data_IF_356720178544
#
_entry.id   IF_356720178544
#
_cell.length_a   1.000
_cell.length_b   1.000
_cell.length_c   1.000
_cell.angle_alpha   90.00
_cell.angle_beta   90.00
_cell.angle_gamma   90.00
#
_symmetry.space_group_name_H-M   'P 1'
#
loop_
_entity.id
_entity.type
_entity.pdbx_description
1 polymer ?
#
# COMPACT_ATOMS: atom_id res chain seq x y z
N UNK A 1 -10.58 26.73 -24.00
CA UNK A 1 -10.39 25.24 -23.02
C UNK A 1 -10.64 23.96 -23.08
N UNK A 2 -9.24 23.29 -23.24
CA UNK A 2 -9.42 21.62 -23.67
C UNK A 2 -9.64 20.90 -22.22
N UNK A 3 -10.82 20.33 -22.68
CA UNK A 3 -11.49 19.67 -21.97
C UNK A 3 -10.79 18.08 -21.12
N UNK A 4 -10.16 17.79 -22.37
CA UNK A 4 -9.38 16.83 -22.50
C UNK A 4 -7.53 16.83 -22.24
N UNK A 5 -7.15 15.91 -21.61
CA UNK A 5 -5.46 15.60 -21.49
C UNK A 5 -5.35 14.19 -21.71
N UNK A 6 -4.09 14.10 -22.69
CA UNK A 6 -3.48 12.69 -22.55
C UNK A 6 -2.61 12.45 -22.17
N UNK A 7 -2.62 11.33 -21.40
CA UNK A 7 -1.15 10.78 -21.06
C UNK A 7 -0.59 9.61 -21.00
N UNK A 8 0.76 9.33 -21.60
CA UNK A 8 1.49 8.54 -21.85
C UNK A 8 1.24 7.33 -20.93
N UNK A 9 1.19 6.36 -21.68
CA UNK A 9 1.46 4.83 -21.25
C UNK A 9 2.52 4.01 -22.04
N UNK A 10 3.46 4.04 -22.49
CA UNK A 10 4.34 3.17 -23.01
C UNK A 10 4.25 3.31 -24.76
N UNK A 11 4.42 4.93 -24.86
CA UNK A 11 4.41 5.21 -26.31
C UNK A 11 4.92 6.14 -26.59
N UNK A 12 5.97 6.41 -27.63
CA UNK A 12 6.98 7.58 -27.97
C UNK A 12 6.34 8.94 -27.71
N UNK A 13 6.77 9.69 -27.26
CA UNK A 13 6.27 10.92 -27.21
C UNK A 13 5.66 12.11 -28.40
N UNK A 14 6.69 11.41 -29.92
CA UNK A 14 6.24 11.73 -30.98
C UNK A 14 4.77 11.32 -31.18
N UNK A 15 4.89 10.42 -31.28
CA UNK A 15 2.98 9.56 -31.17
C UNK A 15 1.94 9.87 -30.39
N UNK A 16 2.96 10.49 -29.17
CA UNK A 16 1.57 11.19 -28.06
C UNK A 16 1.31 12.59 -29.10
N UNK A 17 2.15 13.29 -29.17
CA UNK A 17 1.96 15.00 -29.24
C UNK A 17 1.28 14.69 -31.08
N UNK A 18 1.36 13.74 -31.99
CA UNK A 18 0.28 13.57 -33.03
C UNK A 18 -1.06 13.51 -32.37
N UNK A 19 -1.04 12.30 -31.66
CA UNK A 19 -2.77 11.95 -31.13
C UNK A 19 -3.01 13.09 -30.23
N UNK A 20 -2.44 14.60 -29.83
CA UNK A 20 -3.08 15.37 -29.11
C UNK A 20 -3.53 16.28 -29.80
N UNK A 21 -2.59 16.27 -30.88
CA UNK A 21 -3.24 17.35 -32.24
C UNK A 21 -4.21 16.83 -32.80
N UNK A 22 -4.47 15.32 -33.07
CA UNK A 22 -5.69 15.05 -33.63
C UNK A 22 -6.97 15.39 -32.51
N UNK A 23 -6.36 14.86 -31.69
CA UNK A 23 -7.67 15.30 -30.30
C UNK A 23 -8.50 16.38 -30.20
N UNK A 24 -7.38 17.08 -30.11
CA UNK A 24 -7.43 18.98 -29.91
C UNK A 24 -7.08 18.49 -28.16
N UNK A 25 -6.59 17.90 -27.52
CA UNK A 25 -5.98 17.83 -26.37
C UNK A 25 -4.94 18.67 -26.02
N UNK A 26 -4.51 18.39 -24.75
CA UNK A 26 -3.09 18.86 -24.13
C UNK A 26 -2.21 17.61 -23.42
N UNK A 27 -1.16 17.83 -23.63
CA UNK A 27 -0.09 16.77 -23.00
C UNK A 27 -0.34 16.51 -21.33
N UNK A 28 -0.75 15.60 -20.59
CA UNK A 28 -0.63 15.69 -19.22
C UNK A 28 0.86 15.14 -19.03
N UNK A 29 1.73 14.96 -18.12
CA UNK A 29 3.23 14.68 -17.86
C UNK A 29 2.93 14.85 -16.13
N UNK A 30 3.36 13.43 -15.77
CA UNK A 30 3.49 12.35 -14.69
C UNK A 30 4.63 13.26 -13.58
N UNK A 31 4.72 13.27 -12.14
CA UNK A 31 3.10 13.10 -11.74
C UNK A 31 2.20 14.30 -11.79
N UNK A 32 1.10 13.78 -11.84
CA UNK A 32 -0.74 15.12 -11.68
C UNK A 32 -1.29 14.68 -10.72
N UNK A 33 -1.88 15.81 -10.36
CA UNK A 33 -3.04 15.45 -9.50
C UNK A 33 -4.86 15.29 -10.42
N UNK A 34 -5.23 14.12 -10.26
CA UNK A 34 -6.41 13.84 -10.20
C UNK A 34 -7.71 13.19 -9.20
N UNK A 35 -9.05 13.86 -9.01
CA UNK A 35 -9.33 13.97 -8.02
C UNK A 35 -9.15 13.66 -6.90
N UNK A 36 -8.43 14.75 -6.68
CA UNK A 36 -7.39 15.03 -5.29
C UNK A 36 -6.30 13.89 -4.88
N UNK A 37 -5.96 12.85 -6.04
CA UNK A 37 -5.20 11.89 -6.14
C UNK A 37 -3.80 11.99 -7.14
N UNK A 38 -2.51 12.24 -6.42
CA UNK A 38 -1.64 12.03 -7.12
C UNK A 38 -1.42 10.66 -7.87
N UNK A 39 -1.36 10.68 -9.09
CA UNK A 39 -1.27 9.57 -10.43
C UNK A 39 -0.24 9.77 -10.89
N UNK A 40 1.13 8.92 -10.81
CA UNK A 40 2.39 8.56 -11.42
C UNK A 40 3.23 8.74 -10.40
N UNK A 41 3.27 9.01 -9.51
CA UNK A 41 4.33 9.14 -8.06
C UNK A 41 4.52 7.95 -7.35
N UNK A 42 5.66 7.39 -6.85
CA UNK A 42 6.48 6.00 -6.94
C UNK A 42 5.67 6.45 -4.94
N UNK A 43 4.91 5.85 -5.22
CA UNK A 43 3.63 5.80 -3.07
C UNK A 43 4.87 4.33 -2.73
N UNK A 44 5.57 4.33 -2.76
CA UNK A 44 6.99 3.16 -1.99
C UNK A 44 7.82 4.35 -1.42
N UNK A 45 7.92 5.71 -1.38
CA UNK A 45 8.61 6.53 -1.30
C UNK A 45 8.24 7.53 -0.17
N UNK A 46 8.27 7.64 0.66
CA UNK A 46 8.01 8.75 2.11
C UNK A 46 7.59 9.77 1.36
N UNK A 47 8.29 10.55 0.60
CA UNK A 47 7.94 11.47 0.07
C UNK A 47 6.74 12.03 -0.60
N UNK A 48 6.33 10.71 -1.25
CA UNK A 48 4.98 11.22 -2.20
C UNK A 48 4.00 10.90 -1.51
N UNK A 49 4.18 10.33 0.39
CA UNK A 49 3.30 10.69 1.26
C UNK A 49 3.02 12.29 2.07
N UNK A 50 3.35 12.93 1.96
CA UNK A 50 3.69 14.29 2.31
C UNK A 50 2.62 14.79 2.09
N UNK A 51 1.77 14.77 0.83
CA UNK A 51 0.84 15.38 0.46
C UNK A 51 -0.71 14.94 1.71
N UNK A 52 0.02 13.75 1.43
CA UNK A 52 -1.38 12.99 2.43
C UNK A 52 -1.36 13.33 3.68
N UNK A 53 -0.36 13.23 4.38
CA UNK A 53 -0.09 14.21 5.63
C UNK A 53 0.15 15.38 5.67
N UNK A 54 0.56 16.46 4.75
CA UNK A 54 0.05 17.94 5.07
C UNK A 54 -1.49 18.28 4.99
N UNK A 55 -2.63 17.09 4.23
CA UNK A 55 -3.81 17.20 4.14
C UNK A 55 -4.52 16.49 5.28
N UNK A 56 -3.45 15.57 6.80
CA UNK A 56 -4.28 15.53 7.77
C UNK A 56 -3.63 16.95 8.77
N UNK A 57 -2.68 17.36 8.59
CA UNK A 57 -2.14 18.88 9.23
C UNK A 57 -3.19 19.58 8.81
N UNK A 58 -3.88 19.50 7.76
CA UNK A 58 -4.28 20.89 6.96
C UNK A 58 -5.62 21.12 7.72
N UNK A 59 -6.18 19.57 7.93
CA UNK A 59 -7.39 19.77 8.33
C UNK A 59 -7.06 19.70 10.42
N UNK A 60 -6.38 19.47 10.94
CA UNK A 60 -6.01 20.13 12.78
C UNK A 60 -6.23 21.25 12.14
N UNK A 61 -5.49 21.92 11.69
CA UNK A 61 -4.89 23.67 11.55
C UNK A 61 -6.65 24.40 11.47
N UNK A 62 -7.53 23.64 10.85
CA UNK A 62 -9.10 24.77 11.20
C UNK A 62 -9.48 24.51 12.47
N UNK A 63 -9.42 23.46 13.23
CA UNK A 63 -9.63 22.87 14.66
C UNK A 63 -9.27 23.82 15.87
N UNK A 64 -9.69 24.35 16.10
CA UNK A 64 -9.12 25.06 17.81
C UNK A 64 -9.58 23.66 18.50
N UNK A 65 -7.83 23.45 18.80
CA UNK A 65 -8.17 22.14 19.59
C UNK A 65 -8.41 22.34 21.34
N UNK A 66 -8.03 23.66 21.65
CA UNK A 66 -8.32 24.11 22.96
C UNK A 66 -9.78 23.69 23.24
N UNK A 67 -10.45 24.20 22.37
CA UNK A 67 -12.31 24.08 22.57
C UNK A 67 -12.79 22.55 22.44
N UNK A 68 -12.23 21.44 22.32
CA UNK A 68 -12.73 20.26 21.90
C UNK A 68 -12.96 19.75 23.28
N UNK A 69 -13.87 18.60 23.71
CA UNK A 69 -13.82 18.18 25.03
C UNK A 69 -12.66 16.94 24.26
N UNK A 70 -12.54 15.83 25.15
CA UNK A 70 -11.63 14.61 24.76
C UNK A 70 -12.60 13.65 24.01
N UNK A 71 -13.85 13.42 24.31
CA UNK A 71 -14.59 13.19 23.45
C UNK A 71 -15.03 13.66 21.63
N UNK A 72 -15.47 14.92 22.03
CA UNK A 72 -15.15 15.68 20.77
C UNK A 72 -13.47 15.52 19.96
N UNK A 73 -12.77 15.45 20.30
CA UNK A 73 -11.31 14.99 20.09
C UNK A 73 -11.23 13.80 19.08
N UNK A 74 -11.79 12.57 20.23
CA UNK A 74 -12.07 11.41 19.67
C UNK A 74 -12.86 11.59 18.52
N UNK A 75 -13.79 11.84 18.32
CA UNK A 75 -14.70 11.80 17.43
C UNK A 75 -14.48 12.31 15.97
N UNK A 76 -13.84 13.38 16.15
CA UNK A 76 -13.15 14.25 14.92
C UNK A 76 -11.88 13.10 14.49
N UNK A 77 -11.42 12.74 15.26
CA UNK A 77 -9.76 11.81 14.85
C UNK A 77 -11.04 10.66 14.44
N UNK A 78 -11.75 9.99 14.73
CA UNK A 78 -12.13 8.93 13.92
C UNK A 78 -12.93 9.16 12.88
N UNK A 79 -13.66 9.86 12.66
CA UNK A 79 -14.58 10.61 11.10
C UNK A 79 -13.93 11.06 10.41
N UNK A 80 -13.11 12.23 10.56
CA UNK A 80 -12.30 12.63 9.74
C UNK A 80 -10.74 12.41 9.71
N UNK A 81 -9.46 11.84 10.72
CA UNK A 81 -8.29 11.95 10.56
C UNK A 81 -8.54 10.31 9.94
N UNK A 82 -9.13 9.69 10.84
CA UNK A 82 -9.18 7.88 10.31
C UNK A 82 -9.62 7.99 8.91
N UNK A 83 -10.65 8.73 8.39
CA UNK A 83 -10.87 8.32 6.79
C UNK A 83 -9.69 9.21 5.59
N UNK A 84 -9.46 9.96 5.76
CA UNK A 84 -8.49 11.01 4.81
C UNK A 84 -7.62 10.05 4.33
N UNK A 85 -6.35 9.10 4.94
CA UNK A 85 -5.46 8.60 3.87
C UNK A 85 -6.23 7.12 3.58
N UNK A 86 -7.64 6.67 4.15
CA UNK A 86 -7.90 5.16 3.72
C UNK A 86 -7.96 5.00 2.20
N UNK A 87 -8.58 5.93 1.12
CA UNK A 87 -8.13 5.59 -0.08
C UNK A 87 -7.21 5.58 -0.43
N UNK A 88 -5.57 6.34 -0.47
CA UNK A 88 -4.62 5.55 -0.58
C UNK A 88 -4.16 4.27 -0.05
N UNK A 89 -4.07 4.42 1.14
CA UNK A 89 -3.97 2.91 2.02
C UNK A 89 -4.92 1.71 1.05
N UNK A 90 -5.99 2.27 0.59
CA UNK A 90 -6.11 0.61 0.30
C UNK A 90 -5.64 0.33 -1.49
N UNK A 91 -5.05 0.89 -1.67
CA UNK A 91 -4.29 1.34 -2.94
C UNK A 91 -3.01 1.04 -2.77
N UNK A 92 -1.77 1.54 -1.88
CA UNK A 92 -0.93 1.30 -1.88
C UNK A 92 -0.30 0.53 -0.34
N UNK A 93 0.78 0.25 -0.43
CA UNK A 93 1.66 -0.15 1.05
C UNK A 93 2.29 0.69 1.13
N UNK A 94 1.77 1.30 2.64
CA UNK A 94 2.31 2.39 2.99
C UNK A 94 3.32 2.23 4.03
N UNK A 95 4.68 3.40 3.69
CA UNK A 95 6.04 2.92 4.56
C UNK A 95 6.02 3.32 5.87
N UNK A 96 6.43 2.54 6.67
CA UNK A 96 6.99 2.23 8.11
C UNK A 96 6.93 4.12 8.98
N UNK A 97 7.44 4.68 8.04
CA UNK A 97 7.89 6.06 8.37
C UNK A 97 7.16 6.85 8.47
N UNK A 98 6.25 6.73 7.49
CA UNK A 98 4.83 7.48 7.50
C UNK A 98 3.92 7.08 8.17
N UNK A 99 3.83 5.96 8.52
CA UNK A 99 2.59 5.33 9.57
C UNK A 99 3.16 6.13 11.07
N UNK A 100 4.37 6.18 10.83
CA UNK A 100 5.09 6.29 12.19
C UNK A 100 4.29 8.13 12.57
N UNK A 101 4.54 8.77 11.25
CA UNK A 101 4.52 10.40 11.40
C UNK A 101 3.42 10.67 11.20
N UNK A 102 2.13 9.84 10.87
CA UNK A 102 0.37 9.62 10.54
C UNK A 102 -0.11 9.47 12.22
N UNK A 103 0.38 8.80 12.66
CA UNK A 103 -0.05 8.12 14.26
C UNK A 103 0.35 9.22 15.02
N UNK A 104 1.53 9.83 15.27
CA UNK A 104 2.41 10.90 15.91
C UNK A 104 1.31 11.89 15.93
N UNK A 105 1.11 12.20 14.78
CA UNK A 105 -0.27 13.76 13.97
C UNK A 105 -1.38 13.13 15.47
N UNK A 106 -2.08 11.83 14.58
CA UNK A 106 -3.38 11.06 15.70
C UNK A 106 -2.83 11.81 17.26
N UNK A 107 -2.11 11.37 17.60
CA UNK A 107 -1.58 10.92 19.39
C UNK A 107 -1.54 12.62 19.73
N UNK A 108 -0.86 13.23 19.76
CA UNK A 108 -0.67 15.07 19.56
C UNK A 108 -2.14 15.57 19.64
N UNK A 109 -3.30 15.39 18.30
CA UNK A 109 -4.14 15.87 18.61
C UNK A 109 -5.25 15.41 19.90
N UNK A 110 -4.95 14.22 20.00
CA UNK A 110 -5.73 13.16 21.08
C UNK A 110 -5.77 13.77 22.01
N UNK A 111 -4.10 14.29 22.45
CA UNK A 111 -4.05 14.54 23.86
C UNK A 111 -4.07 16.01 23.60
N UNK A 112 -4.56 16.80 22.95
CA UNK A 112 -4.30 18.18 23.03
C UNK A 112 -3.13 19.13 22.88
N UNK A 113 -2.14 18.52 21.83
CA UNK A 113 -0.76 19.12 21.88
C UNK A 113 -0.76 19.61 20.65
N UNK A 114 -0.11 20.89 20.79
CA UNK A 114 -0.08 21.49 19.62
C UNK A 114 0.93 21.21 18.53
N UNK A 115 1.09 21.16 17.59
CA UNK A 115 2.18 20.95 16.51
C UNK A 115 3.56 21.73 17.06
N UNK A 116 3.36 22.80 17.91
CA UNK A 116 5.34 23.34 18.37
C UNK A 116 5.01 23.33 19.44
N UNK A 117 3.76 22.57 20.51
CA UNK A 117 4.16 22.29 21.75
C UNK A 117 4.82 20.94 22.33
N UNK A 118 5.84 21.29 23.25
CA UNK A 118 6.33 19.98 23.54
C UNK A 118 5.80 19.82 25.42
N UNK A 119 4.69 19.13 25.44
CA UNK A 119 3.53 18.44 26.55
C UNK A 119 4.06 16.91 26.80
N UNK A 120 3.85 17.18 27.62
CA UNK A 120 3.32 15.59 28.49
C UNK A 120 2.14 15.02 28.04
N UNK A 121 1.97 13.82 27.40
CA UNK A 121 0.60 12.79 26.96
C UNK A 121 -0.10 12.07 28.09
N UNK A 122 -1.46 12.46 28.54
CA UNK A 122 -2.20 12.15 29.64
C UNK A 122 -2.81 10.55 29.30
N UNK A 123 -2.69 10.68 28.16
CA UNK A 123 -3.00 9.05 27.41
C UNK A 123 -1.89 8.43 26.04
N UNK A 124 -1.86 7.01 27.20
CA UNK A 124 -0.57 6.08 26.10
C UNK A 124 -1.58 5.77 24.50
N UNK A 125 -0.54 6.41 23.53
CA UNK A 125 -1.33 6.20 22.58
C UNK A 125 -1.50 4.31 22.14
N UNK A 126 -1.01 3.61 23.24
CA UNK A 126 -1.18 1.80 22.56
C UNK A 126 -2.00 1.78 23.29
N UNK A 127 -3.04 2.57 24.23
CA UNK A 127 -4.13 2.37 25.51
C UNK A 127 -5.51 2.81 24.17
N UNK A 128 -5.07 3.97 23.66
CA UNK A 128 -6.11 4.73 22.78
C UNK A 128 -5.87 3.63 21.68
N UNK A 129 -5.15 2.70 21.10
CA UNK A 129 -5.42 1.94 20.04
C UNK A 129 -5.91 0.72 19.96
N UNK A 130 -6.00 0.23 21.96
CA UNK A 130 -6.19 -1.11 21.98
C UNK A 130 -7.85 -1.15 21.77
N UNK A 131 -7.99 -2.80 21.57
CA UNK A 131 -9.73 -2.52 21.42
C UNK A 131 -10.43 -2.58 22.75
N UNK A 132 -11.77 -1.97 23.12
CA UNK A 132 -12.49 -1.94 23.69
C UNK A 132 -12.86 -2.87 25.04
N UNK A 133 -12.99 -4.20 24.29
CA UNK A 133 -12.75 -5.10 25.53
C UNK A 133 -11.46 -5.25 26.25
N UNK A 134 -10.38 -4.54 25.69
CA UNK A 134 -9.17 -4.59 25.84
C UNK A 134 -9.18 -3.25 26.92
N UNK A 135 -10.13 -2.63 27.20
CA UNK A 135 -9.57 -1.12 27.84
C UNK A 135 -9.32 -0.05 27.20
N UNK A 136 -9.48 -0.15 25.93
CA UNK A 136 -8.99 0.93 24.96
C UNK A 136 -10.09 1.18 24.26
N UNK A 137 -9.85 2.47 23.52
CA UNK A 137 -10.97 3.25 22.76
C UNK A 137 -11.26 2.79 21.39
N UNK A 138 -10.74 1.22 21.50
CA UNK A 138 -11.57 0.54 19.80
C UNK A 138 -10.93 1.57 18.47
N UNK A 139 -9.43 1.82 18.22
CA UNK A 139 -9.36 2.98 17.50
C UNK A 139 -8.34 1.98 16.44
N UNK A 140 -8.47 1.98 15.37
CA UNK A 140 -7.90 2.09 14.43
C UNK A 140 -6.23 2.02 14.18
N UNK A 141 -5.40 1.53 13.92
CA UNK A 141 -3.83 1.89 13.74
C UNK A 141 -4.05 1.50 12.64
N UNK A 142 -3.03 3.08 11.20
CA UNK A 142 -3.07 2.97 10.19
C UNK A 142 -2.10 1.83 9.48
N UNK A 143 -1.43 1.14 10.50
CA UNK A 143 -0.42 0.18 9.91
C UNK A 143 -1.79 -1.07 9.99
N UNK A 144 -2.22 -1.40 10.86
CA UNK A 144 -3.26 -2.58 10.74
C UNK A 144 -4.34 -2.46 9.60
N UNK A 145 -4.97 -1.27 9.55
CA UNK A 145 -6.22 -0.97 8.58
C UNK A 145 -5.26 -0.71 6.93
N UNK A 146 -4.20 -0.02 6.90
CA UNK A 146 -3.68 -0.34 5.39
C UNK A 146 -2.98 -2.04 5.01
N UNK A 147 -2.95 -3.19 6.20
CA UNK A 147 -2.64 -4.24 5.59
C UNK A 147 -4.06 -5.02 5.38
N UNK A 148 -4.96 -4.65 6.42
CA UNK A 148 -6.30 -4.96 6.36
C UNK A 148 -6.93 -4.36 5.01
N UNK A 149 -6.92 -3.20 4.00
CA UNK A 149 -7.55 -2.69 3.13
C UNK A 149 -6.72 -3.32 1.79
N UNK A 150 -5.68 -3.97 1.97
CA UNK A 150 -5.02 -4.58 1.02
C UNK A 150 -4.94 -6.23 0.97
N UNK A 151 -5.39 -6.22 1.53
CA UNK A 151 -6.15 -8.10 2.13
C UNK A 151 -4.37 -9.01 2.76
N UNK A 152 -3.61 -8.18 2.85
CA UNK A 152 -2.53 -9.06 3.53
C UNK A 152 -2.88 -9.17 4.99
N UNK A 153 -2.89 -10.60 4.95
CA UNK A 153 -2.77 -11.18 6.51
C UNK A 153 -1.28 -10.27 7.41
N UNK A 154 -2.07 -10.04 8.62
CA UNK A 154 -1.17 -9.63 9.02
C UNK A 154 -1.01 -9.65 10.96
N UNK A 155 0.21 -10.40 11.34
CA UNK A 155 -0.25 -10.39 13.35
C UNK A 155 0.39 -9.16 13.33
N UNK A 156 -0.20 -8.15 13.91
CA UNK A 156 -0.97 -6.89 14.44
C UNK A 156 -0.68 -7.07 16.00
N UNK A 157 0.12 -6.77 16.95
CA UNK A 157 -0.56 -6.78 18.22
C UNK A 157 -1.75 -5.87 18.84
N UNK A 158 -2.22 -5.26 17.41
CA UNK A 158 -3.43 -4.62 17.89
C UNK A 158 -4.90 -5.41 17.36
N UNK A 159 -5.64 -5.87 18.17
CA UNK A 159 -6.95 -6.27 17.73
C UNK A 159 -7.80 -5.37 17.20
N UNK A 160 -8.39 -5.52 15.02
CA UNK A 160 -8.99 -4.54 14.42
C UNK A 160 -9.95 -4.80 13.46
N UNK A 161 -10.90 -4.40 13.65
CA UNK A 161 -11.81 -4.81 12.82
C UNK A 161 -11.56 -5.34 11.21
N UNK A 162 -10.98 -5.11 10.56
CA UNK A 162 -10.21 -5.51 9.74
C UNK A 162 -9.16 -6.85 9.65
N UNK A 163 -8.38 -7.21 10.69
CA UNK A 163 -8.24 -8.32 10.76
C UNK A 163 -8.78 -9.36 11.29
N UNK A 164 -10.13 -9.15 12.06
CA UNK A 164 -11.21 -10.39 11.84
C UNK A 164 -11.90 -10.51 10.63
N UNK A 165 -12.02 -9.15 9.76
CA UNK A 165 -12.84 -9.46 8.07
C UNK A 165 -11.23 -10.20 7.47
N UNK A 166 -10.33 -10.17 7.55
CA UNK A 166 -8.88 -11.15 7.58
C UNK A 166 -8.90 -12.44 7.49
N UNK A 167 -9.45 -12.50 9.04
CA UNK A 167 -9.24 -13.99 9.50
C UNK A 167 -10.49 -14.85 8.60
N UNK A 168 -11.90 -13.83 8.93
CA UNK A 168 -12.98 -14.86 8.23
C UNK A 168 -12.93 -14.78 6.54
N UNK A 169 -11.66 -13.97 6.04
CA UNK A 169 -11.62 -14.31 4.94
C UNK A 169 -10.79 -15.59 4.79
N UNK A 170 -9.75 -15.80 5.74
CA UNK A 170 -9.11 -17.13 5.58
C UNK A 170 -9.75 -18.16 6.08
N UNK A 171 -10.73 -18.24 6.88
CA UNK A 171 -11.90 -18.91 7.42
C UNK A 171 -12.41 -19.79 6.17
N UNK A 172 -12.92 -18.57 5.28
CA UNK A 172 -13.74 -18.99 3.66
C UNK A 172 -12.99 -19.64 2.70
N UNK A 173 -11.78 -19.23 2.58
CA UNK A 173 -10.78 -19.74 1.96
C UNK A 173 -10.22 -21.13 2.41
N UNK A 174 -10.08 -21.67 4.20
CA UNK A 174 -10.00 -22.77 4.23
C UNK A 174 -11.65 -23.79 3.75
N UNK A 175 -13.20 -23.32 4.06
CA UNK A 175 -14.15 -23.74 3.51
C UNK A 175 -13.69 -24.20 1.85
N UNK A 176 -13.14 -23.81 1.31
CA UNK A 176 -12.84 -23.67 -0.56
C UNK A 176 -13.52 -22.58 -1.24
N UNK A 177 -13.57 -21.68 -0.50
CA UNK A 177 -14.20 -20.65 -1.18
C UNK A 177 -13.11 -19.15 -1.36
N UNK A 178 -12.15 -18.96 -2.27
CA UNK A 178 -11.48 -18.11 -2.26
C UNK A 178 -11.76 -16.87 -2.92
N UNK A 179 -12.42 -16.13 -1.99
CA UNK A 179 -12.56 -14.97 -2.54
C UNK A 179 -11.78 -14.02 -3.01
N UNK A 180 -10.94 -13.93 -2.31
CA UNK A 180 -9.37 -13.14 -2.90
C UNK A 180 -8.65 -13.52 -3.86
N UNK A 181 -9.16 -15.01 -4.94
CA UNK A 181 -8.73 -15.68 -6.36
C UNK A 181 -9.34 -15.09 -7.00
N UNK A 182 -10.96 -14.60 -6.78
CA UNK A 182 -11.87 -13.63 -7.58
C UNK A 182 -11.22 -11.97 -7.82
N UNK A 183 -10.04 -11.94 -6.95
CA UNK A 183 -9.62 -10.24 -7.68
C UNK A 183 -8.21 -10.84 -8.21
N UNK A 184 -8.30 -10.28 -10.07
CA UNK A 184 -6.89 -9.99 -10.19
C UNK A 184 -6.05 -8.98 -9.93
N UNK A 185 -5.12 -9.59 -9.62
CA UNK A 185 -4.34 -8.30 -9.02
C UNK A 185 -3.41 -8.24 -10.55
N UNK A 186 -3.57 -6.83 -11.18
CA UNK A 186 -3.15 -6.21 -11.99
C UNK A 186 -1.60 -5.24 -11.86
N UNK A 187 -0.64 -6.15 -12.18
CA UNK A 187 0.66 -5.57 -12.11
C UNK A 187 0.88 -4.63 -12.75
N UNK A 188 1.19 -3.58 -12.25
CA UNK A 188 1.62 -2.31 -13.41
C UNK A 188 3.17 -2.41 -13.98
N UNK A 189 4.27 -2.03 -13.53
CA UNK A 189 5.45 -2.01 -14.39
C UNK A 189 6.40 -2.86 -13.88
N UNK A 190 5.54 -3.13 -12.65
CA UNK A 190 6.30 -4.73 -12.01
C UNK A 190 7.71 -4.15 -11.00
N UNK A 191 7.84 -2.64 -11.03
CA UNK A 191 9.25 -2.24 -10.38
C UNK A 191 8.76 -2.52 -8.69
N UNK A 192 7.81 -2.07 -7.97
CA UNK A 192 7.52 -2.18 -6.18
C UNK A 192 7.04 -3.72 -5.99
N UNK A 193 7.77 -4.23 -7.16
CA UNK A 193 6.56 -6.09 -6.46
C UNK A 193 7.92 -7.22 -6.55
N UNK A 194 8.37 -7.82 -5.60
CA UNK A 194 9.28 -8.94 -5.47
C UNK A 194 8.40 -10.13 -6.29
N UNK A 195 9.99 -10.39 -6.89
CA UNK A 195 9.09 -11.88 -8.14
C UNK A 195 8.90 -12.95 -7.44
N UNK A 196 9.90 -13.27 -6.36
CA UNK A 196 9.56 -14.43 -5.32
C UNK A 196 9.04 -14.74 -4.73
N UNK A 197 8.49 -13.46 -3.71
CA UNK A 197 7.86 -13.54 -2.33
C UNK A 197 6.60 -12.83 -2.62
N UNK A 198 6.45 -12.43 -3.16
CA UNK A 198 4.82 -11.69 -3.93
C UNK A 198 4.26 -12.40 -4.67
N UNK A 199 2.57 -12.93 -4.40
CA UNK A 199 1.99 -13.01 -5.26
C UNK A 199 1.07 -12.27 -6.49
N UNK A 200 1.98 -12.28 -7.41
CA UNK A 200 1.80 -11.51 -8.59
C UNK A 200 1.52 -12.17 -9.68
N UNK A 201 1.61 -13.34 -9.83
CA UNK A 201 1.00 -14.53 -10.95
C UNK A 201 0.54 -15.31 -9.93
N UNK A 202 -0.89 -15.93 -10.76
CA UNK A 202 -1.66 -17.16 -9.89
C UNK A 202 -1.73 -17.42 -8.48
N UNK A 203 -2.07 -15.88 -7.72
CA UNK A 203 -2.38 -15.93 -6.11
C UNK A 203 -1.86 -16.52 -5.74
N UNK A 204 -0.38 -17.12 -5.82
CA UNK A 204 0.31 -17.57 -4.50
C UNK A 204 1.77 -17.10 -5.19
N UNK A 205 3.21 -16.71 -3.83
CA UNK A 205 4.27 -16.63 -4.09
C UNK A 205 4.89 -17.54 -4.72
N UNK A 206 5.74 -17.22 -5.61
CA UNK A 206 6.53 -18.27 -6.19
C UNK A 206 7.57 -19.19 -5.76
N UNK A 207 8.00 -18.41 -4.63
CA UNK A 207 8.79 -19.42 -4.04
C UNK A 207 8.20 -20.60 -3.57
N UNK A 208 6.73 -20.60 -2.84
CA UNK A 208 5.80 -21.52 -2.59
C UNK A 208 5.62 -22.59 -4.07
N UNK A 209 5.35 -21.98 -4.86
CA UNK A 209 5.42 -22.81 -6.34
C UNK A 209 6.54 -23.58 -6.87
N UNK A 210 7.75 -23.18 -6.89
CA UNK A 210 9.13 -23.27 -7.63
C UNK A 210 9.98 -23.04 -6.62
N UNK A 211 9.76 -24.08 -5.17
CA UNK A 211 11.31 -23.79 -4.08
C UNK A 211 12.81 -24.13 -4.38
N UNK A 212 13.02 -24.78 -5.65
CA UNK A 212 13.28 -25.30 -6.27
C UNK A 212 14.73 -24.57 -7.31
N UNK A 213 13.60 -23.94 -7.99
CA UNK A 213 14.39 -22.61 -8.54
C UNK A 213 14.44 -21.38 -7.83
N UNK A 214 13.40 -21.12 -6.78
CA UNK A 214 14.18 -19.86 -5.47
C UNK A 214 14.90 -20.47 -5.05
N UNK A 215 15.51 -21.54 -4.52
CA UNK A 215 16.67 -22.04 -3.77
C UNK A 215 18.17 -21.78 -4.64
N UNK A 216 17.88 -21.72 -6.07
CA UNK A 216 18.91 -21.11 -6.91
C UNK A 216 19.19 -19.78 -7.19
N UNK A 217 18.05 -18.91 -6.66
CA UNK A 217 18.16 -17.40 -7.06
C UNK A 217 19.10 -17.12 -6.00
N UNK A 218 20.24 -15.98 -6.89
CA UNK A 218 21.08 -15.33 -6.59
C UNK A 218 20.77 -13.98 -5.82
N UNK A 219 19.71 -13.52 -6.50
CA UNK A 219 18.64 -12.44 -5.92
C UNK A 219 17.17 -12.49 -5.34
N UNK A 220 16.89 -12.95 -4.49
CA UNK A 220 15.34 -13.25 -4.33
C UNK A 220 14.74 -11.43 -4.17
N UNK A 221 15.42 -10.88 -3.32
CA UNK A 221 14.89 -9.39 -3.67
C UNK A 221 14.56 -8.94 -5.31
N UNK A 222 14.60 -9.56 -5.93
CA UNK A 222 14.65 -8.94 -7.55
C UNK A 222 13.28 -8.52 -7.45
N UNK A 223 13.36 -7.10 -8.36
CA UNK A 223 11.55 -7.07 -8.64
C UNK A 223 11.34 -7.64 -9.98
N UNK A 224 10.06 -7.75 -9.98
CA UNK A 224 9.38 -8.53 -11.38
C UNK A 224 9.52 -7.44 -12.65
N UNK A 225 9.78 -6.31 -12.99
CA UNK A 225 9.87 -5.00 -13.88
C UNK A 225 11.80 -5.93 -14.34
N UNK A 226 12.74 -6.12 -13.06
CA UNK A 226 14.42 -6.50 -13.77
C UNK A 226 14.38 -8.27 -14.22
N UNK A 227 13.49 -8.89 -13.24
CA UNK A 227 13.47 -10.13 -13.54
C UNK A 227 12.72 -10.69 -15.05
N UNK A 228 11.88 -10.26 -15.40
CA UNK A 228 11.38 -9.92 -16.62
C UNK A 228 12.09 -9.40 -17.97
N UNK A 229 12.67 -8.49 -17.79
CA UNK A 229 13.51 -7.48 -18.61
C UNK A 229 14.52 -8.57 -19.02
N UNK A 230 14.61 -9.99 -18.08
CA UNK A 230 16.02 -10.73 -18.67
C UNK A 230 15.87 -11.29 -19.56
N UNK A 231 16.42 -11.49 -20.86
CA UNK A 231 16.21 -12.74 -22.01
C UNK A 231 16.46 -14.20 -21.99
N UNK A 232 16.70 -14.51 -20.57
CA UNK A 232 16.16 -15.68 -20.17
C UNK A 232 16.24 -15.42 -18.42
N UNK A 233 15.28 -16.26 -17.88
CA UNK A 233 14.95 -15.84 -16.58
C UNK A 233 16.31 -16.74 -15.56
N UNK A 234 16.62 -17.55 -16.22
CA UNK A 234 17.87 -18.49 -15.42
C UNK A 234 18.82 -17.16 -15.21
N UNK A 235 19.21 -16.38 -15.81
CA UNK A 235 20.48 -15.43 -15.36
C UNK A 235 20.81 -15.06 -14.14
N UNK A 236 19.68 -14.98 -13.34
CA UNK A 236 19.93 -14.98 -12.18
C UNK A 236 20.22 -15.77 -11.32
N UNK A 237 20.28 -17.01 -11.89
CA UNK A 237 20.28 -18.63 -10.90
C UNK A 237 21.75 -18.62 -10.82
N UNK A 238 22.22 -19.09 -9.37
CA UNK A 238 23.56 -19.57 -9.14
C UNK A 238 24.42 -20.82 -10.29
N UNK A 239 23.42 -21.25 -10.94
CA UNK A 239 23.94 -22.56 -11.81
C UNK A 239 22.36 -22.73 -12.39
N UNK A 240 22.59 -23.36 -13.55
CA UNK A 240 21.58 -23.80 -14.74
C UNK A 240 20.78 -25.06 -14.16
N UNK A 241 19.78 -24.99 -14.18
CA UNK A 241 18.69 -26.18 -13.70
C UNK A 241 18.82 -27.41 -14.17
N UNK A 242 19.53 -29.09 -13.48
CA UNK A 242 20.13 -29.66 -14.07
C UNK A 242 19.47 -30.89 -14.66
N UNK A 243 17.98 -31.05 -13.94
CA UNK A 243 16.97 -32.15 -14.53
C UNK A 243 16.05 -32.56 -13.49
N UNK A 244 14.88 -33.29 -13.66
CA UNK A 244 14.33 -33.54 -12.91
C UNK A 244 13.37 -32.08 -12.05
N UNK A 245 12.75 -32.22 -11.48
CA UNK A 245 12.08 -31.42 -10.69
C UNK A 245 12.36 -30.07 -10.55
N UNK A 246 13.70 -29.65 -11.25
CA UNK A 246 14.58 -28.17 -10.98
C UNK A 246 13.99 -28.36 -12.71
N UNK A 247 14.10 -28.75 -13.47
CA UNK A 247 14.23 -28.19 -14.56
C UNK A 247 12.11 -28.45 -15.54
N UNK A 248 11.82 -29.28 -14.23
CA UNK A 248 10.12 -29.23 -14.58
C UNK A 248 9.53 -27.56 -14.29
N UNK A 249 9.94 -27.07 -12.83
CA UNK A 249 9.62 -26.01 -12.25
C UNK A 249 10.50 -24.65 -13.32
N UNK A 250 11.44 -24.95 -13.43
CA UNK A 250 11.94 -24.09 -14.34
C UNK A 250 11.00 -23.40 -16.12
N UNK A 251 10.71 -24.80 -16.66
CA UNK A 251 10.05 -24.65 -17.20
C UNK A 251 8.46 -23.68 -17.51
N UNK A 252 7.63 -24.52 -16.12
CA UNK A 252 6.03 -23.98 -15.96
C UNK A 252 6.47 -23.02 -15.15
N UNK A 253 7.67 -22.30 -15.22
CA UNK A 253 7.87 -20.92 -14.45
C UNK A 253 7.97 -20.05 -15.83
N UNK A 254 8.50 -20.30 -16.87
CA UNK A 254 8.72 -19.44 -18.20
C UNK A 254 8.19 -19.85 -19.23
N UNK A 255 6.52 -20.49 -18.74
CA UNK A 255 5.09 -20.10 -19.46
C UNK A 255 4.13 -19.48 -18.99
#
# INVERSE_FOLDING_TARGET
MHKSKLMEITVDDDTMIQAARLIGGLQLKSPFSYLGSKIGGLMSRINSWDEIVNKLLARLSKWKMKTLSIGGRLTLFKLVLGSTPIFYMSLFKVPSQVFKKMESIRSRFFNGVDVNENKMFWVSWNKVLASKEKGGLGVLCFYAMNHGLLGKSVKSPFPSIWLDIIHDLDNLRNQGIDLLGLFEKKIGNGVDTIFWEEAWKGGKAFEIHYPRIYALETCKQVNVASKLALDNLGFSLCRIPRSGTEIEQFNDMSN
#
